data_IF_272396604221
#
_entry.id   IF_272396604221
#
_cell.length_a   1.000
_cell.length_b   1.000
_cell.length_c   1.000
_cell.angle_alpha   90.00
_cell.angle_beta   90.00
_cell.angle_gamma   90.00
#
_symmetry.space_group_name_H-M   'P 1'
#
loop_
_entity.id
_entity.type
_entity.pdbx_description
1 polymer ?
#
# COMPACT_ATOMS: atom_id res chain seq x y z
N UNK A 1 -48.37 -22.11 -50.45
CA UNK A 1 -48.75 -23.53 -50.12
C UNK A 1 -49.09 -23.00 -48.21
N UNK A 2 -49.97 -22.28 -47.80
CA UNK A 2 -50.49 -22.71 -46.83
C UNK A 2 -50.28 -23.70 -46.11
N UNK A 3 -50.63 -23.84 -44.74
CA UNK A 3 -51.39 -23.38 -43.46
C UNK A 3 -50.86 -23.33 -41.68
N UNK A 4 -51.32 -22.71 -41.31
CA UNK A 4 -52.03 -22.07 -40.42
C UNK A 4 -51.71 -22.67 -39.23
N UNK A 5 -51.67 -22.20 -38.47
CA UNK A 5 -52.49 -21.97 -36.94
C UNK A 5 -53.03 -22.69 -35.71
N UNK A 6 -52.43 -22.35 -34.59
CA UNK A 6 -52.99 -22.98 -33.20
C UNK A 6 -53.09 -22.45 -32.20
N UNK A 7 -54.16 -21.32 -31.88
CA UNK A 7 -54.38 -20.35 -30.58
C UNK A 7 -54.83 -21.31 -29.30
N UNK A 8 -54.32 -21.69 -28.17
CA UNK A 8 -55.08 -22.04 -26.89
C UNK A 8 -54.55 -21.18 -25.92
N UNK A 9 -55.54 -20.55 -25.81
CA UNK A 9 -55.73 -19.45 -24.42
C UNK A 9 -56.33 -20.73 -23.65
N UNK A 10 -56.19 -20.89 -22.14
CA UNK A 10 -56.84 -20.88 -20.81
C UNK A 10 -56.40 -20.34 -20.10
N UNK A 11 -57.49 -19.23 -19.44
CA UNK A 11 -57.90 -19.05 -18.67
C UNK A 11 -57.28 -19.47 -17.07
N UNK A 12 -57.02 -18.17 -15.85
CA UNK A 12 -57.86 -17.76 -14.74
C UNK A 12 -57.32 -18.89 -13.60
N UNK A 13 -56.49 -17.78 -12.73
CA UNK A 13 -56.46 -18.64 -11.57
C UNK A 13 -55.98 -17.76 -10.59
N UNK A 14 -57.18 -16.80 -9.89
CA UNK A 14 -56.09 -15.68 -8.83
C UNK A 14 -56.40 -16.12 -7.90
N UNK A 15 -54.87 -16.17 -7.14
CA UNK A 15 -55.02 -16.61 -5.48
C UNK A 15 -54.28 -15.36 -4.33
N UNK A 16 -54.77 -14.32 -4.53
CA UNK A 16 -54.68 -13.57 -3.50
C UNK A 16 -53.90 -13.88 -2.48
N UNK A 17 -52.65 -13.53 -1.88
CA UNK A 17 -51.51 -14.52 -0.80
C UNK A 17 -51.31 -12.33 -0.63
N UNK A 18 -52.11 -12.28 0.66
CA UNK A 18 -51.92 -11.03 1.37
C UNK A 18 -49.79 -10.85 1.54
N UNK A 19 -49.09 -10.38 1.09
CA UNK A 19 -47.55 -10.21 1.45
C UNK A 19 -47.89 -9.01 2.40
N UNK A 20 -47.61 -9.36 3.86
CA UNK A 20 -47.30 -8.62 4.86
C UNK A 20 -46.05 -8.10 4.75
N UNK A 21 -45.88 -6.79 4.10
CA UNK A 21 -44.57 -6.05 4.21
C UNK A 21 -44.26 -5.51 5.63
N UNK A 22 -43.38 -6.35 6.07
CA UNK A 22 -42.41 -5.86 7.12
C UNK A 22 -41.97 -5.20 6.93
N UNK A 23 -41.48 -3.55 6.91
CA UNK A 23 -40.46 -3.20 6.83
C UNK A 23 -39.42 -3.03 7.73
N UNK A 24 -38.12 -3.88 7.18
CA UNK A 24 -36.88 -3.59 7.93
C UNK A 24 -36.28 -2.38 7.65
N UNK A 25 -36.24 -1.23 8.45
CA UNK A 25 -35.90 -0.15 8.50
C UNK A 25 -34.21 -0.50 8.21
N UNK A 26 -34.29 -0.49 7.11
CA UNK A 26 -32.24 0.11 7.19
C UNK A 26 -32.02 0.99 7.49
N UNK A 27 -31.31 1.09 9.29
CA UNK A 27 -30.30 1.70 9.47
C UNK A 27 -29.30 1.95 8.50
N UNK A 28 -28.98 3.20 7.68
CA UNK A 28 -27.65 3.18 6.74
C UNK A 28 -26.67 3.30 8.07
N UNK A 29 -26.31 2.38 7.97
CA UNK A 29 -24.67 2.48 9.09
C UNK A 29 -23.64 3.96 8.09
N UNK A 30 -24.18 4.59 8.97
CA UNK A 30 -22.82 5.54 8.69
C UNK A 30 -21.73 5.04 8.08
N UNK A 31 -20.92 5.59 6.94
CA UNK A 31 -19.56 5.31 6.78
C UNK A 31 -18.83 5.88 7.90
N UNK A 32 -17.80 5.02 8.45
CA UNK A 32 -16.78 5.22 9.42
C UNK A 32 -16.12 6.74 8.19
N UNK A 33 -16.18 7.89 9.37
CA UNK A 33 -15.61 8.97 8.77
C UNK A 33 -14.64 8.57 8.71
N UNK A 34 -13.36 8.56 7.32
CA UNK A 34 -11.71 8.31 7.92
C UNK A 34 -11.71 9.23 9.15
N UNK A 35 -11.19 8.59 9.91
CA UNK A 35 -10.42 9.21 11.22
C UNK A 35 -9.55 10.45 10.83
N UNK A 36 -9.68 11.32 11.50
CA UNK A 36 -8.52 12.32 11.48
C UNK A 36 -7.38 11.67 12.02
N UNK A 37 -6.61 10.79 11.67
CA UNK A 37 -5.42 10.51 11.77
C UNK A 37 -4.32 11.40 11.70
N UNK A 38 -4.10 11.93 12.76
CA UNK A 38 -2.59 12.84 13.09
C UNK A 38 -1.86 12.21 12.09
N UNK A 39 -1.96 12.47 11.15
CA UNK A 39 -1.22 11.67 9.88
C UNK A 39 0.32 12.25 10.05
N UNK A 40 1.14 10.71 11.08
CA UNK A 40 2.40 11.01 10.76
C UNK A 40 2.85 10.63 9.19
N UNK A 41 3.60 11.28 8.41
CA UNK A 41 4.27 11.47 7.40
C UNK A 41 3.82 12.46 5.97
N UNK A 42 2.55 13.38 6.08
CA UNK A 42 2.11 13.53 5.28
C UNK A 42 3.32 14.69 4.87
N UNK A 43 3.40 14.64 3.33
CA UNK A 43 4.55 15.56 2.77
C UNK A 43 4.13 16.90 3.12
N UNK A 44 4.67 17.46 3.56
CA UNK A 44 4.41 19.42 3.34
C UNK A 44 5.55 19.79 2.49
N UNK A 45 4.53 20.69 1.11
CA UNK A 45 5.04 21.56 0.65
C UNK A 45 4.64 22.94 0.78
N UNK A 46 6.09 23.50 0.56
CA UNK A 46 5.96 25.44 0.89
C UNK A 46 5.09 25.88 -0.91
N UNK A 47 4.41 26.65 -0.07
CA UNK A 47 3.63 27.43 -1.65
C UNK A 47 3.91 29.09 -1.16
N UNK A 48 4.29 29.84 -2.18
CA UNK A 48 3.41 30.95 -1.90
C UNK A 48 2.31 31.22 -2.35
N UNK A 49 1.31 31.72 -1.08
CA UNK A 49 -0.34 31.98 -1.08
C UNK A 49 -0.65 32.95 -0.90
N UNK A 50 -0.61 34.29 -1.62
CA UNK A 50 -1.20 35.93 -2.00
C UNK A 50 -0.50 36.29 -0.76
N UNK A 51 1.21 35.82 -1.20
CA UNK A 51 2.36 36.93 -0.46
C UNK A 51 2.83 36.13 0.80
N UNK A 52 2.39 35.45 1.30
CA UNK A 52 2.80 34.47 2.29
C UNK A 52 2.96 33.35 2.20
N UNK A 53 4.16 32.76 2.72
CA UNK A 53 4.80 31.22 2.27
C UNK A 53 3.82 30.29 3.48
N UNK A 54 3.26 29.25 3.17
CA UNK A 54 2.57 28.51 3.59
C UNK A 54 3.01 27.12 3.78
N UNK A 55 2.84 26.14 4.30
CA UNK A 55 3.51 25.08 4.20
C UNK A 55 1.52 23.92 3.99
N UNK A 56 1.53 23.09 2.76
CA UNK A 56 0.11 22.36 3.07
C UNK A 56 1.09 20.70 2.70
N UNK A 57 -0.14 20.11 3.16
CA UNK A 57 0.08 18.77 2.81
C UNK A 57 -0.13 18.60 1.20
N UNK A 58 0.55 17.35 0.42
CA UNK A 58 1.18 17.36 -0.74
C UNK A 58 -0.62 17.26 -1.52
N UNK A 59 -1.31 16.60 -0.77
CA UNK A 59 -3.09 16.71 -1.75
C UNK A 59 -3.94 17.85 -1.96
N UNK A 60 -3.31 18.93 -0.74
CA UNK A 60 -3.64 20.32 -1.07
C UNK A 60 -3.19 21.22 -2.78
N UNK A 61 -2.04 20.72 -2.52
CA UNK A 61 -0.98 21.89 -3.72
C UNK A 61 -1.51 21.58 -4.80
N UNK A 62 -2.29 20.69 -5.79
CA UNK A 62 -3.28 20.56 -6.59
C UNK A 62 -3.97 22.00 -6.86
N UNK A 63 -4.75 22.20 -5.59
CA UNK A 63 -6.00 23.23 -5.20
C UNK A 63 -5.43 24.59 -5.23
N UNK A 64 -3.93 24.66 -4.44
CA UNK A 64 -3.44 25.86 -4.60
C UNK A 64 -2.52 26.60 -5.75
N UNK A 65 -2.20 25.34 -6.68
CA UNK A 65 -1.66 25.89 -7.75
C UNK A 65 -3.21 26.16 -8.98
N UNK A 66 -4.71 25.71 -8.78
CA UNK A 66 -5.25 26.49 -9.97
C UNK A 66 -5.71 27.51 -9.21
N UNK A 67 -5.45 28.08 -7.85
CA UNK A 67 -5.73 29.54 -7.73
C UNK A 67 -4.62 30.44 -7.48
N UNK A 68 -3.32 30.08 -8.68
CA UNK A 68 -2.86 30.82 -9.15
C UNK A 68 -1.65 31.17 -7.76
N UNK A 69 -1.23 30.18 -6.99
CA UNK A 69 -0.52 29.71 -5.98
C UNK A 69 0.93 29.64 -6.95
N UNK A 70 1.93 29.94 -6.40
CA UNK A 70 3.24 29.19 -6.74
C UNK A 70 4.16 28.00 -5.93
N UNK A 71 4.95 27.12 -6.28
CA UNK A 71 5.67 26.86 -5.66
C UNK A 71 7.07 27.24 -5.08
N UNK A 72 7.35 26.62 -4.00
CA UNK A 72 8.12 27.08 -2.67
C UNK A 72 8.10 28.38 -2.32
N UNK A 73 8.73 29.39 -1.42
CA UNK A 73 8.60 29.95 -0.63
C UNK A 73 8.17 31.42 -1.25
N UNK A 74 7.31 32.43 -1.03
CA UNK A 74 7.21 33.81 -1.19
C UNK A 74 8.30 34.66 -2.21
N UNK A 75 8.55 35.13 -2.78
CA UNK A 75 9.78 36.10 -3.15
C UNK A 75 10.60 35.01 -4.47
N UNK A 76 10.20 33.81 -4.43
CA UNK A 76 11.34 33.22 -5.70
C UNK A 76 10.73 33.97 -6.95
N UNK A 77 11.99 34.28 -7.50
CA UNK A 77 11.85 35.11 -8.63
C UNK A 77 11.10 34.20 -10.01
N UNK A 78 10.79 34.83 -10.87
CA UNK A 78 9.87 33.66 -12.20
C UNK A 78 11.05 33.22 -12.52
N UNK A 79 10.84 31.67 -13.36
CA UNK A 79 12.17 31.20 -14.29
C UNK A 79 12.36 32.20 -15.30
N UNK A 80 13.84 32.48 -15.03
CA UNK A 80 14.27 32.93 -16.28
C UNK A 80 13.97 33.14 -17.54
N UNK A 81 13.99 34.37 -18.44
CA UNK A 81 13.55 33.62 -19.24
C UNK A 81 14.49 32.63 -20.56
N UNK A 82 13.65 31.40 -21.62
CA UNK A 82 14.71 30.85 -21.67
C UNK A 82 14.25 29.34 -21.06
N UNK A 83 14.27 29.26 -19.46
CA UNK A 83 14.49 28.60 -18.67
C UNK A 83 13.10 27.99 -18.55
N UNK A 84 12.85 27.02 -17.89
CA UNK A 84 11.73 26.35 -16.56
C UNK A 84 12.02 25.85 -15.44
N UNK A 85 11.14 25.48 -14.49
CA UNK A 85 11.52 24.74 -13.09
C UNK A 85 10.88 23.49 -12.99
N UNK A 86 11.52 22.29 -12.36
CA UNK A 86 10.89 21.33 -12.22
C UNK A 86 11.35 20.88 -10.90
N UNK A 87 10.49 20.92 -9.55
CA UNK A 87 11.01 20.53 -8.64
C UNK A 87 10.34 18.96 -8.30
N UNK A 88 11.31 18.01 -8.37
CA UNK A 88 11.08 17.02 -7.61
C UNK A 88 10.78 16.58 -6.30
N UNK A 89 9.87 15.84 -5.72
CA UNK A 89 9.65 15.59 -4.35
C UNK A 89 10.12 14.35 -4.23
N UNK A 90 10.57 13.33 -3.33
CA UNK A 90 10.61 11.96 -2.89
C UNK A 90 10.21 11.77 -1.71
N UNK A 91 9.07 10.81 -1.51
CA UNK A 91 8.40 10.42 -0.09
C UNK A 91 8.72 8.85 -0.17
N UNK A 92 9.18 8.81 0.95
CA UNK A 92 8.90 7.34 1.69
C UNK A 92 8.36 7.42 2.84
N UNK A 93 7.59 6.19 3.33
CA UNK A 93 6.79 5.53 3.60
C UNK A 93 7.59 4.20 4.29
N UNK A 94 7.83 4.05 5.46
CA UNK A 94 8.50 2.78 6.04
C UNK A 94 7.53 2.63 7.33
N UNK A 95 6.54 1.66 7.08
CA UNK A 95 5.30 1.12 8.28
C UNK A 95 5.70 -0.10 8.66
N UNK A 96 6.37 -1.06 7.75
CA UNK A 96 6.54 -2.12 7.60
C UNK A 96 8.38 -2.76 8.17
N UNK A 97 8.99 -1.70 8.67
CA UNK A 97 10.40 -2.11 9.18
C UNK A 97 11.28 -1.45 8.34
N UNK A 98 10.84 -1.17 7.15
CA UNK A 98 11.57 -0.36 6.21
C UNK A 98 12.61 0.75 6.84
N UNK A 99 13.94 0.95 6.28
CA UNK A 99 15.00 1.86 6.92
C UNK A 99 15.53 3.00 5.87
N UNK A 100 14.80 2.53 4.53
CA UNK A 100 15.44 3.40 3.43
C UNK A 100 14.71 4.86 3.61
N UNK A 101 15.43 6.20 3.15
CA UNK A 101 14.76 7.28 3.02
C UNK A 101 15.06 8.04 1.79
N UNK A 102 13.92 8.89 1.23
CA UNK A 102 14.41 9.26 0.06
C UNK A 102 15.64 9.53 -0.77
N UNK A 103 16.66 10.14 -0.26
CA UNK A 103 18.10 10.04 -0.57
C UNK A 103 18.52 7.95 -1.40
N UNK A 104 17.98 7.58 -0.52
CA UNK A 104 18.56 6.52 -1.13
C UNK A 104 17.40 5.94 -2.68
N UNK A 105 16.84 6.61 -3.00
CA UNK A 105 16.12 6.80 -4.67
C UNK A 105 16.83 7.46 -5.56
N UNK A 106 17.48 6.96 -6.94
CA UNK A 106 18.25 7.60 -7.62
C UNK A 106 17.20 8.40 -8.55
N UNK A 107 16.63 9.79 -8.86
CA UNK A 107 15.81 10.31 -9.69
C UNK A 107 16.55 10.35 -11.14
N UNK A 108 16.00 10.55 -12.16
CA UNK A 108 16.39 10.90 -13.36
C UNK A 108 15.08 11.52 -14.00
N UNK A 109 15.72 12.84 -14.99
CA UNK A 109 14.63 13.67 -15.53
C UNK A 109 15.13 13.18 -16.88
N UNK A 110 14.16 12.39 -17.83
CA UNK A 110 13.97 12.30 -19.02
C UNK A 110 13.42 12.89 -19.87
N UNK A 111 13.92 13.08 -21.18
CA UNK A 111 13.52 13.82 -22.63
C UNK A 111 14.03 15.29 -22.24
N UNK A 112 14.04 15.96 -21.49
CA UNK A 112 14.48 17.43 -21.64
C UNK A 112 16.07 17.46 -20.68
N UNK A 113 16.44 18.56 -21.05
CA UNK A 113 17.92 19.25 -20.33
C UNK A 113 18.12 19.98 -18.98
N UNK A 114 18.39 19.37 -17.86
CA UNK A 114 18.17 20.15 -16.80
C UNK A 114 19.66 20.40 -15.94
N UNK A 115 20.13 21.54 -15.38
CA UNK A 115 21.37 22.56 -14.91
C UNK A 115 21.76 21.45 -13.99
N UNK A 116 23.06 21.15 -14.06
CA UNK A 116 23.59 20.24 -13.18
C UNK A 116 23.55 18.68 -12.84
N UNK A 117 22.94 18.70 -14.06
CA UNK A 117 22.78 16.57 -14.62
C UNK A 117 20.87 16.57 -14.15
N UNK A 118 20.85 15.53 -14.97
CA UNK A 118 19.45 15.06 -14.92
C UNK A 118 19.23 14.14 -14.16
N UNK A 119 20.67 13.19 -13.27
CA UNK A 119 20.26 12.05 -12.39
C UNK A 119 20.58 13.00 -11.27
N UNK A 120 19.73 12.68 -9.56
CA UNK A 120 20.03 13.10 -8.61
C UNK A 120 19.50 12.40 -7.70
N UNK A 121 20.02 12.28 -6.40
CA UNK A 121 19.46 11.49 -5.27
C UNK A 121 18.02 12.49 -5.05
N UNK A 122 16.95 11.22 -4.27
CA UNK A 122 15.58 11.96 -3.67
C UNK A 122 15.56 12.72 -2.67
N UNK A 123 14.84 13.29 -2.27
CA UNK A 123 14.12 14.51 -1.14
C UNK A 123 12.94 15.14 -1.03
N UNK A 124 12.56 14.66 0.44
CA UNK A 124 11.92 14.90 1.32
C UNK A 124 11.17 16.50 1.16
N UNK A 125 11.92 16.91 0.95
CA UNK A 125 12.12 18.51 0.79
C UNK A 125 12.08 19.37 -0.35
N UNK A 126 12.48 18.54 -1.62
CA UNK A 126 12.54 18.16 -3.02
C UNK A 126 13.40 18.58 -3.37
N UNK A 127 14.10 18.44 -4.57
CA UNK A 127 15.11 19.04 -5.03
C UNK A 127 14.63 19.41 -6.82
N UNK A 128 14.84 20.79 -6.92
CA UNK A 128 14.46 22.07 -7.77
C UNK A 128 15.35 22.00 -9.07
N UNK A 129 15.27 21.52 -9.79
CA UNK A 129 16.17 21.75 -11.51
C UNK A 129 15.54 23.01 -12.13
N UNK A 130 16.47 23.66 -12.99
CA UNK A 130 16.23 24.76 -13.91
C UNK A 130 16.18 24.12 -15.08
N UNK A 131 15.49 23.88 -16.23
CA UNK A 131 15.00 22.95 -17.29
C UNK A 131 15.45 24.25 -18.49
N UNK A 132 16.30 23.31 -19.39
CA UNK A 132 17.18 24.53 -20.21
C UNK A 132 16.70 24.20 -21.60
N UNK A 133 15.91 22.83 -22.17
CA UNK A 133 15.23 22.32 -23.10
C UNK A 133 13.91 22.09 -23.27
N UNK A 134 12.83 22.13 -24.01
CA UNK A 134 11.77 22.01 -23.87
C UNK A 134 10.75 20.54 -24.47
N UNK A 135 9.97 20.08 -23.91
CA UNK A 135 9.13 19.47 -24.44
C UNK A 135 8.76 18.24 -24.04
N UNK A 136 8.32 17.09 -24.05
CA UNK A 136 8.04 15.53 -23.56
C UNK A 136 8.93 15.36 -22.68
N UNK A 137 8.55 15.23 -21.13
CA UNK A 137 9.53 14.59 -20.18
C UNK A 137 9.01 13.85 -19.19
N UNK A 138 9.86 12.99 -18.41
CA UNK A 138 9.24 11.90 -17.62
C UNK A 138 10.03 11.66 -16.65
N UNK A 139 9.64 12.26 -15.35
CA UNK A 139 10.51 12.16 -14.21
C UNK A 139 10.71 10.09 -13.91
N UNK A 140 11.95 9.60 -13.46
CA UNK A 140 11.49 8.27 -13.32
C UNK A 140 12.89 8.14 -11.90
N UNK A 141 12.24 6.92 -11.55
CA UNK A 141 13.31 6.30 -10.03
C UNK A 141 14.06 5.21 -10.55
N UNK A 142 15.15 5.02 -9.43
CA UNK A 142 16.08 3.74 -9.87
C UNK A 142 14.81 2.81 -8.53
N UNK A 143 15.04 0.93 -8.68
CA UNK A 143 14.46 0.38 -8.09
C UNK A 143 15.05 -0.14 -6.25
N UNK A 144 14.52 0.25 -5.84
CA UNK A 144 14.99 -0.09 -3.84
C UNK A 144 14.18 -1.05 -3.89
N UNK A 145 15.02 -2.43 -3.36
CA UNK A 145 14.50 -3.81 -2.97
C UNK A 145 13.94 -3.38 -1.59
N UNK A 146 12.59 -3.96 -1.21
CA UNK A 146 11.73 -4.44 -0.13
C UNK A 146 11.12 -2.86 -0.23
N UNK A 147 10.65 -2.24 -1.49
CA UNK A 147 10.22 -0.87 -1.50
C UNK A 147 9.41 -0.63 -2.89
N UNK A 148 7.93 -0.79 -3.00
CA UNK A 148 7.52 -0.28 -4.24
C UNK A 148 6.89 1.45 -4.37
N UNK A 149 6.41 1.67 -5.46
CA UNK A 149 6.15 3.01 -5.98
C UNK A 149 4.40 2.74 -5.69
N UNK A 150 4.46 3.39 -4.62
CA UNK A 150 2.50 3.51 -4.56
C UNK A 150 1.87 4.74 -5.78
N UNK A 151 2.45 6.16 -5.66
CA UNK A 151 1.62 6.92 -6.28
C UNK A 151 3.12 7.68 -7.49
N UNK A 152 2.44 8.55 -8.21
CA UNK A 152 3.54 9.63 -8.81
C UNK A 152 2.04 10.65 -9.21
N UNK A 153 2.50 12.08 -9.18
CA UNK A 153 1.29 13.51 -9.47
C UNK A 153 1.70 13.07 -10.91
N UNK A 154 0.89 13.96 -11.49
CA UNK A 154 0.38 14.20 -12.87
C UNK A 154 1.10 14.69 -13.46
N UNK A 155 2.52 15.91 -12.63
CA UNK A 155 3.78 16.66 -13.42
C UNK A 155 5.00 15.72 -13.49
N UNK A 156 4.90 14.57 -13.03
CA UNK A 156 5.95 13.32 -12.92
C UNK A 156 6.57 13.38 -14.48
N UNK A 157 5.04 13.24 -15.52
CA UNK A 157 5.60 13.55 -16.99
C UNK A 157 4.61 14.22 -17.70
N UNK A 158 4.89 14.42 -18.35
CA UNK A 158 4.29 15.06 -20.08
C UNK A 158 5.00 16.42 -20.97
N UNK A 159 4.60 17.46 -20.92
CA UNK A 159 5.63 18.44 -21.46
C UNK A 159 5.82 20.18 -20.49
N UNK A 160 6.80 20.16 -20.94
CA UNK A 160 7.09 21.48 -20.39
C UNK A 160 8.00 22.29 -20.69
N UNK A 161 7.22 23.87 -20.94
CA UNK A 161 7.45 24.70 -21.18
C UNK A 161 8.28 26.06 -20.92
N UNK A 162 8.95 26.93 -21.80
CA UNK A 162 9.59 28.04 -20.69
C UNK A 162 8.35 28.72 -20.18
N UNK A 163 9.25 29.34 -18.73
CA UNK A 163 8.39 29.99 -18.00
C UNK A 163 7.83 29.04 -17.17
N UNK A 164 7.61 28.12 -17.46
CA UNK A 164 6.60 26.60 -16.55
C UNK A 164 7.27 26.36 -15.10
N UNK A 165 6.75 26.51 -14.54
CA UNK A 165 6.76 25.95 -13.07
C UNK A 165 6.07 24.54 -12.85
N UNK A 166 7.20 23.45 -12.50
CA UNK A 166 6.02 21.92 -12.36
C UNK A 166 6.78 21.31 -11.15
N UNK A 167 5.84 20.30 -10.29
CA UNK A 167 6.21 19.88 -9.47
C UNK A 167 5.51 18.13 -9.51
N UNK A 168 7.25 17.40 -9.58
CA UNK A 168 6.66 15.88 -9.52
C UNK A 168 6.98 15.48 -7.83
N UNK A 169 5.78 14.73 -7.60
CA UNK A 169 5.87 13.74 -6.30
C UNK A 169 5.93 12.47 -6.74
N UNK A 170 6.71 11.83 -6.51
CA UNK A 170 7.34 9.95 -6.16
C UNK A 170 6.81 9.34 -4.76
N UNK A 171 6.12 8.37 -5.07
CA UNK A 171 5.92 7.72 -3.28
C UNK A 171 6.01 6.69 -3.05
N UNK A 172 7.04 6.26 -2.60
CA UNK A 172 7.25 4.35 -2.50
C UNK A 172 7.03 4.42 -0.67
N UNK A 173 6.66 2.95 -0.55
CA UNK A 173 6.40 2.52 0.62
C UNK A 173 7.06 0.80 0.56
N UNK A 174 7.37 0.78 1.91
CA UNK A 174 7.79 -0.43 1.95
C UNK A 174 6.64 -1.67 2.09
N UNK A 175 7.48 -2.93 1.25
CA UNK A 175 6.36 -3.92 1.19
C UNK A 175 6.26 -4.47 2.46
N UNK A 176 5.06 -5.08 2.84
CA UNK A 176 5.17 -6.09 4.35
C UNK A 176 5.46 -7.28 3.59
N UNK A 177 6.21 -7.97 4.76
CA UNK A 177 6.58 -9.30 4.42
C UNK A 177 5.45 -10.13 5.22
N UNK A 178 5.68 -11.31 4.98
CA UNK A 178 4.26 -11.95 4.89
C UNK A 178 5.05 -13.54 5.60
N UNK A 179 3.75 -14.25 6.76
CA UNK A 179 4.33 -15.70 7.26
C UNK A 179 2.86 -16.39 7.09
N UNK A 180 3.12 -17.29 6.26
CA UNK A 180 2.18 -18.69 6.74
C UNK A 180 2.64 -19.34 6.89
N UNK A 181 1.81 -19.86 7.99
CA UNK A 181 1.71 -21.04 9.18
C UNK A 181 0.55 -22.11 8.97
N UNK A 182 1.27 -23.38 8.47
CA UNK A 182 0.63 -24.55 8.41
C UNK A 182 0.60 -25.29 9.96
N UNK A 183 -0.36 -25.76 10.44
CA UNK A 183 -0.54 -26.61 11.40
C UNK A 183 -0.81 -28.29 10.63
N UNK A 184 0.00 -29.02 10.98
CA UNK A 184 -0.42 -30.71 10.74
C UNK A 184 -0.30 -31.47 12.41
N UNK A 185 -1.73 -32.63 12.24
CA UNK A 185 -1.91 -33.04 13.33
C UNK A 185 -1.90 -34.58 12.45
N UNK A 186 -1.09 -35.51 13.47
CA UNK A 186 -0.67 -37.12 13.18
C UNK A 186 -1.88 -37.71 14.31
N UNK A 187 -2.73 -38.40 14.12
CA UNK A 187 -3.63 -38.78 15.26
C UNK A 187 -3.92 -40.66 15.38
N UNK A 188 -2.04 -41.33 15.14
CA UNK A 188 -1.96 -42.70 14.84
C UNK A 188 -1.94 -43.79 15.92
N UNK A 189 -2.42 -42.72 17.03
CA UNK A 189 -2.25 -43.76 18.47
C UNK A 189 -3.43 -43.17 19.05
N UNK A 190 -4.73 -42.99 18.68
CA UNK A 190 -5.86 -42.92 19.52
C UNK A 190 -6.22 -41.28 19.53
N UNK A 191 -5.34 -40.70 19.28
CA UNK A 191 -5.52 -38.83 19.80
C UNK A 191 -6.94 -38.32 18.45
N UNK A 192 -7.27 -37.04 19.41
CA UNK A 192 -8.59 -36.62 18.20
C UNK A 192 -8.38 -35.20 18.68
N UNK A 193 -6.89 -34.85 18.82
CA UNK A 193 -6.77 -33.15 18.83
C UNK A 193 -6.75 -33.04 16.71
N UNK A 194 -7.23 -31.76 17.00
CA UNK A 194 -7.52 -30.99 15.52
C UNK A 194 -6.22 -29.79 15.55
N UNK A 195 -5.93 -29.31 14.43
CA UNK A 195 -4.84 -28.35 14.25
C UNK A 195 -4.88 -26.88 15.10
N UNK A 196 -6.47 -26.66 15.17
CA UNK A 196 -7.04 -25.32 15.99
C UNK A 196 -6.91 -25.78 17.54
N UNK A 197 -6.26 -26.57 18.07
CA UNK A 197 -6.37 -27.12 19.30
C UNK A 197 -4.37 -26.55 19.82
N UNK A 198 -3.80 -26.36 18.62
CA UNK A 198 -2.55 -25.66 18.93
C UNK A 198 -2.71 -24.19 19.07
N UNK A 199 -2.44 -23.47 20.07
CA UNK A 199 -1.74 -22.14 19.76
C UNK A 199 -0.33 -21.44 19.52
N UNK A 200 -0.12 -21.12 18.19
CA UNK A 200 0.52 -20.96 17.42
C UNK A 200 1.17 -19.29 18.25
N UNK A 201 2.64 -19.09 18.19
CA UNK A 201 3.15 -18.12 18.38
C UNK A 201 4.59 -17.36 17.47
N UNK A 202 4.58 -16.41 16.83
CA UNK A 202 5.21 -16.00 16.16
C UNK A 202 6.25 -14.85 17.31
N UNK A 203 7.14 -14.94 16.72
CA UNK A 203 8.76 -14.67 17.82
C UNK A 203 9.54 -13.87 17.06
N UNK A 204 10.20 -12.83 17.84
CA UNK A 204 10.80 -11.99 17.26
C UNK A 204 10.78 -10.74 15.95
N UNK A 205 9.28 -10.68 15.39
CA UNK A 205 8.32 -9.79 14.80
C UNK A 205 7.36 -9.29 15.03
N UNK A 206 6.78 -8.29 14.62
CA UNK A 206 5.44 -7.70 14.89
C UNK A 206 4.41 -8.00 13.56
N UNK A 207 3.34 -8.94 14.61
CA UNK A 207 2.45 -9.47 13.58
C UNK A 207 1.53 -8.69 13.42
N UNK A 208 0.62 -7.92 12.42
CA UNK A 208 -0.96 -7.51 11.91
C UNK A 208 -1.95 -8.06 12.83
N UNK A 209 -2.35 -7.91 13.40
CA UNK A 209 -3.53 -8.86 14.38
C UNK A 209 -3.18 -9.13 15.78
N UNK A 210 -1.88 -9.53 15.89
CA UNK A 210 -1.05 -10.17 17.14
C UNK A 210 -0.58 -11.28 16.28
N UNK A 211 0.54 -11.81 17.13
CA UNK A 211 1.54 -12.12 17.39
C UNK A 211 0.76 -14.57 17.50
N UNK A 212 -0.02 -14.71 18.45
CA UNK A 212 -0.45 -15.49 18.93
C UNK A 212 -1.95 -16.00 17.76
N UNK A 213 -2.19 -17.23 17.81
CA UNK A 213 -3.16 -17.33 16.66
C UNK A 213 -3.56 -19.12 16.83
N UNK A 214 -5.18 -19.22 16.37
CA UNK A 214 -4.77 -20.70 16.06
C UNK A 214 -4.37 -21.64 15.25
N UNK A 215 -3.68 -22.91 15.55
CA UNK A 215 -3.55 -23.36 13.95
C UNK A 215 -4.48 -23.74 12.96
N UNK A 216 -3.84 -23.85 11.68
CA UNK A 216 -4.78 -24.55 10.70
C UNK A 216 -4.10 -25.08 9.34
N UNK A 217 -4.70 -26.24 9.15
CA UNK A 217 -4.37 -26.89 8.24
C UNK A 217 -3.89 -26.56 7.23
N UNK A 218 -4.81 -25.51 6.18
CA UNK A 218 -4.78 -25.23 5.47
C UNK A 218 -3.83 -23.88 5.44
N UNK A 219 -3.48 -23.45 6.56
CA UNK A 219 -2.45 -22.46 6.58
C UNK A 219 -3.01 -21.26 7.48
N UNK A 220 -2.56 -19.81 8.05
CA UNK A 220 -2.41 -19.04 8.48
C UNK A 220 -2.27 -17.98 8.03
N UNK A 221 -2.07 -17.48 6.85
CA UNK A 221 -1.12 -16.00 6.03
C UNK A 221 -1.44 -14.85 6.88
N UNK A 222 -0.17 -14.40 7.62
CA UNK A 222 0.32 -13.01 8.38
C UNK A 222 1.12 -12.08 7.82
N UNK A 223 0.19 -10.84 7.88
CA UNK A 223 1.10 -9.81 6.97
C UNK A 223 2.00 -9.36 8.84
N UNK A 224 3.42 -9.10 8.69
CA UNK A 224 4.76 -8.57 9.34
C UNK A 224 4.34 -7.05 9.17
N UNK A 225 4.69 -6.37 10.56
CA UNK A 225 4.58 -5.18 10.67
C UNK A 225 5.72 -4.82 10.66
N UNK A 226 6.83 -5.47 11.15
CA UNK A 226 8.46 -5.72 11.43
C UNK A 226 9.61 -6.66 10.87
N UNK A 227 10.40 -6.51 10.29
CA UNK A 227 11.52 -7.55 9.87
C UNK A 227 12.19 -8.10 10.60
N UNK A 228 13.35 -8.94 10.07
CA UNK A 228 14.06 -9.61 10.98
C UNK A 228 14.30 -10.79 11.41
N UNK A 229 14.91 -10.77 12.23
CA UNK A 229 15.46 -12.36 13.09
C UNK A 229 13.56 -12.74 13.62
N UNK A 230 13.41 -14.20 13.31
CA UNK A 230 12.38 -14.68 14.13
C UNK A 230 12.14 -16.13 14.08
N UNK A 231 11.11 -16.64 15.18
CA UNK A 231 10.63 -17.75 15.46
C UNK A 231 9.36 -18.23 15.49
N UNK A 232 8.54 -19.45 14.74
CA UNK A 232 7.23 -19.80 15.15
C UNK A 232 7.44 -20.98 16.33
N UNK A 233 6.67 -20.72 17.31
CA UNK A 233 6.65 -21.92 18.33
C UNK A 233 4.89 -21.99 18.87
N UNK A 234 4.65 -23.39 19.42
CA UNK A 234 3.79 -23.58 19.94
C UNK A 234 3.69 -23.94 21.10
N UNK A 235 2.10 -23.97 21.87
CA UNK A 235 1.67 -23.87 22.97
C UNK A 235 2.02 -25.98 22.99
N UNK A 236 2.56 -26.43 24.30
CA UNK A 236 2.76 -27.71 24.25
C UNK A 236 1.01 -27.86 24.53
N UNK A 237 0.53 -29.07 24.21
CA UNK A 237 -0.82 -29.88 24.16
C UNK A 237 -0.36 -31.36 24.85
N UNK A 238 -1.19 -31.52 25.52
CA UNK A 238 -0.64 -32.86 27.05
C UNK A 238 -1.25 -33.90 25.72
N UNK A 239 -0.56 -35.31 25.63
CA UNK A 239 -0.85 -35.92 24.93
C UNK A 239 -0.58 -35.97 23.42
N UNK A 240 0.80 -34.84 23.14
CA UNK A 240 1.49 -34.85 21.37
C UNK A 240 2.71 -33.96 21.88
N UNK A 241 3.23 -34.54 20.67
CA UNK A 241 4.95 -34.13 20.39
C UNK A 241 4.97 -33.25 19.33
N UNK A 242 5.80 -32.58 19.38
CA UNK A 242 6.10 -32.04 17.63
C UNK A 242 7.35 -32.53 17.32
N UNK A 243 6.63 -33.44 16.30
CA UNK A 243 7.40 -34.52 15.43
C UNK A 243 8.08 -33.47 14.42
N UNK A 244 7.72 -32.39 14.00
CA UNK A 244 8.82 -31.65 12.85
C UNK A 244 8.26 -30.39 12.79
N UNK A 245 9.42 -29.88 12.46
CA UNK A 245 8.94 -28.13 12.02
C UNK A 245 9.97 -28.02 10.84
N UNK A 246 9.29 -27.21 9.41
CA UNK A 246 9.75 -26.78 8.24
C UNK A 246 11.38 -25.71 8.51
N UNK A 247 11.81 -25.69 7.94
CA UNK A 247 13.27 -24.91 7.84
C UNK A 247 12.47 -23.12 7.57
N UNK A 248 11.29 -22.80 7.10
CA UNK A 248 10.79 -21.40 7.02
C UNK A 248 9.99 -21.77 8.67
N UNK A 249 10.14 -21.90 9.64
CA UNK A 249 9.71 -21.89 11.18
C UNK A 249 10.92 -20.90 11.46
N UNK A 250 11.90 -20.84 11.39
CA UNK A 250 12.86 -19.51 11.65
C UNK A 250 13.64 -19.06 11.15
N UNK A 251 14.66 -17.81 11.32
CA UNK A 251 15.56 -18.00 10.42
C UNK A 251 15.09 -15.94 10.37
N UNK A 252 15.21 -15.34 9.55
CA UNK A 252 15.35 -13.50 8.69
C UNK A 252 14.13 -13.77 7.87
N UNK A 253 13.36 -12.44 8.04
CA UNK A 253 12.76 -12.91 6.74
C UNK A 253 12.94 -10.97 6.40
N UNK A 254 12.82 -10.41 5.48
CA UNK A 254 13.11 -9.26 4.81
C UNK A 254 11.77 -8.92 4.09
N UNK A 255 12.10 -6.99 3.76
CA UNK A 255 10.65 -6.75 3.42
C UNK A 255 10.05 -7.66 2.04
N UNK A 256 9.01 -7.33 1.84
CA UNK A 256 7.90 -8.12 0.53
C UNK A 256 8.43 -9.75 0.21
N UNK A 257 9.29 -10.20 1.56
CA UNK A 257 9.44 -11.60 1.73
C UNK A 257 8.51 -12.43 2.02
N UNK A 258 8.05 -13.94 1.84
CA UNK A 258 6.64 -14.51 1.53
C UNK A 258 8.00 -15.87 2.72
N UNK A 259 7.32 -16.58 3.46
CA UNK A 259 8.20 -17.48 3.88
C UNK A 259 6.74 -18.43 4.58
N UNK A 260 7.15 -19.71 4.31
CA UNK A 260 6.21 -20.36 4.80
C UNK A 260 6.75 -21.79 6.02
N UNK A 261 5.75 -21.66 7.23
CA UNK A 261 6.39 -22.80 8.25
C UNK A 261 5.47 -23.51 8.20
N UNK A 262 5.94 -24.83 8.46
CA UNK A 262 4.78 -26.09 8.62
C UNK A 262 5.50 -26.93 9.93
N UNK A 263 3.87 -27.17 10.80
CA UNK A 263 4.47 -27.64 12.40
C UNK A 263 3.51 -28.62 12.22
N UNK A 264 4.64 -30.15 12.26
CA UNK A 264 3.87 -31.28 12.41
C UNK A 264 3.93 -31.82 14.02
N UNK A 265 2.61 -32.39 14.67
CA UNK A 265 2.62 -33.04 16.22
C UNK A 265 2.32 -34.33 15.65
N UNK A 266 2.61 -35.35 16.07
CA UNK A 266 1.99 -36.63 16.16
C UNK A 266 1.16 -36.73 18.34
N UNK A 267 -0.02 -37.72 18.04
CA UNK A 267 0.15 -38.17 19.61
C UNK A 267 0.89 -38.96 19.82
N UNK A 268 0.93 -39.13 20.59
CA UNK A 268 1.74 -40.23 21.95
C UNK A 268 1.40 -40.84 23.36
#
# INVERSE_FOLDING_TARGET
>A
MLRRTGVLRVLTGACLAALLLLSLGATAGAKPRPGNGKGKGQVKVALCHKGKTIRVGFPAVKAHLRHGDRIGPCGLPAPAPGTARLTVIKHVISNNGGTKTAGDFTITINGVTATGGNTFAGSEAGVTKTITTFGAYSVTESSVSGYARTSASVDCAGTIASGQDKVCLLVNDDLAAQLTVVKQVINDHGGTKTPADFAITVNGVTVIGGNSFAGSALGTTRTLSSIGAYSVTEAAVPGYALQSASVGCSGTIALGESKTCVLTNNDV
#
